data_IF_731000107667
#
_entry.id   IF_731000107667
#
_cell.length_a   1.000
_cell.length_b   1.000
_cell.length_c   1.000
_cell.angle_alpha   90.00
_cell.angle_beta   90.00
_cell.angle_gamma   90.00
#
_symmetry.space_group_name_H-M   'P 1'
#
loop_
_entity.id
_entity.type
_entity.pdbx_description
1 polymer ?
#
# COMPACT_ATOMS: atom_id res chain seq x y z
N UNK A 1 -31.04 -14.57 19.26
CA UNK A 1 -31.20 -15.22 18.30
C UNK A 1 -31.15 -13.83 17.37
N UNK A 2 -31.88 -12.95 17.24
CA UNK A 2 -32.32 -12.43 16.08
C UNK A 2 -31.38 -10.94 15.76
N UNK A 3 -30.70 -10.35 17.00
CA UNK A 3 -29.43 -9.74 17.22
C UNK A 3 -28.17 -10.06 16.93
N UNK A 4 -28.04 -11.12 16.81
CA UNK A 4 -26.52 -11.76 16.31
C UNK A 4 -26.28 -11.68 14.54
N UNK A 5 -28.04 -11.78 14.01
CA UNK A 5 -27.57 -11.04 12.72
C UNK A 5 -27.14 -9.95 12.38
N UNK A 6 -27.65 -8.76 12.82
CA UNK A 6 -26.73 -8.09 12.70
C UNK A 6 -25.57 -7.17 12.58
N UNK A 7 -24.68 -8.13 13.28
CA UNK A 7 -23.02 -8.14 13.49
C UNK A 7 -22.82 -9.25 12.27
N UNK A 8 -23.49 -10.21 12.46
CA UNK A 8 -22.91 -10.91 10.93
C UNK A 8 -22.98 -10.16 9.14
N UNK A 9 -24.03 -9.83 9.32
CA UNK A 9 -24.80 -9.02 8.00
C UNK A 9 -23.49 -7.88 7.93
N UNK A 10 -22.76 -7.00 8.92
CA UNK A 10 -22.45 -5.59 8.52
C UNK A 10 -20.62 -6.41 8.55
N UNK A 11 -20.38 -7.59 8.97
CA UNK A 11 -19.04 -8.38 8.88
C UNK A 11 -19.07 -9.04 7.56
N UNK A 12 -20.32 -8.82 6.65
CA UNK A 12 -19.89 -9.43 5.27
C UNK A 12 -20.11 -8.83 4.34
N UNK A 13 -20.36 -7.12 4.85
CA UNK A 13 -19.76 -6.16 3.96
C UNK A 13 -18.21 -5.43 3.98
N UNK A 14 -17.64 -6.53 5.09
CA UNK A 14 -16.16 -5.88 5.24
C UNK A 14 -15.01 -6.51 3.88
N UNK A 15 -15.07 -7.96 3.40
CA UNK A 15 -14.55 -8.36 2.08
C UNK A 15 -14.32 -7.45 0.94
N UNK A 16 -14.03 -6.36 0.88
CA UNK A 16 -13.71 -5.23 -0.28
C UNK A 16 -12.10 -6.25 -1.51
N UNK A 17 -13.01 -6.50 -2.47
CA UNK A 17 -12.06 -7.95 -2.90
C UNK A 17 -10.75 -6.84 -2.81
N UNK A 18 -9.34 -7.24 -3.01
CA UNK A 18 -8.48 -6.68 -3.26
C UNK A 18 -7.83 -6.81 -4.93
N UNK A 19 -8.40 -5.63 -5.31
CA UNK A 19 -8.56 -5.52 -7.18
C UNK A 19 -6.95 -5.55 -7.17
N UNK A 20 -6.33 -4.69 -6.44
CA UNK A 20 -4.38 -4.25 -6.96
C UNK A 20 -3.80 -5.54 -6.02
N UNK A 21 -2.62 -6.03 -6.70
CA UNK A 21 -1.66 -6.32 -6.62
C UNK A 21 -0.81 -5.31 -5.24
N UNK A 22 0.01 -5.20 -4.43
CA UNK A 22 0.57 -4.53 -3.67
C UNK A 22 1.99 -5.11 -2.95
N UNK A 23 2.80 -4.47 -3.11
CA UNK A 23 4.11 -4.30 -2.45
C UNK A 23 4.56 -3.45 -1.13
N UNK A 24 4.84 -3.91 -0.24
CA UNK A 24 5.10 -3.19 0.96
C UNK A 24 5.91 -3.41 1.35
N UNK A 25 6.86 -1.79 1.90
CA UNK A 25 8.06 -1.93 2.72
C UNK A 25 7.80 -0.94 4.11
N UNK A 26 8.07 -1.64 5.25
CA UNK A 26 8.67 -0.35 5.88
C UNK A 26 9.86 0.13 6.66
N UNK A 27 9.79 1.99 6.53
CA UNK A 27 11.24 2.10 6.69
C UNK A 27 11.56 3.27 7.21
N UNK A 28 12.57 3.24 8.62
CA UNK A 28 12.96 4.00 9.51
C UNK A 28 13.75 5.40 9.08
N UNK A 29 13.21 6.50 9.09
CA UNK A 29 14.30 7.58 8.82
C UNK A 29 15.25 8.26 9.95
N UNK A 30 16.15 8.03 9.30
CA UNK A 30 17.59 8.53 10.37
C UNK A 30 17.26 9.79 10.61
N UNK A 31 18.57 10.35 10.78
CA UNK A 31 18.70 11.60 11.44
C UNK A 31 18.37 12.62 10.20
N UNK A 32 18.07 13.85 10.49
CA UNK A 32 17.71 15.17 10.24
C UNK A 32 18.24 15.38 8.59
N UNK A 33 19.83 15.23 9.22
CA UNK A 33 21.33 15.74 8.70
C UNK A 33 20.91 15.14 6.93
N UNK A 34 20.33 13.69 6.62
CA UNK A 34 20.50 12.87 5.95
C UNK A 34 18.96 13.23 4.83
N UNK A 35 18.23 13.72 5.28
CA UNK A 35 16.71 13.74 5.00
C UNK A 35 16.26 15.18 3.94
N UNK A 36 15.81 14.94 2.61
CA UNK A 36 15.48 15.83 1.49
C UNK A 36 14.56 16.66 2.62
N UNK A 37 15.11 18.43 2.17
CA UNK A 37 13.55 19.21 2.55
C UNK A 37 13.33 19.47 1.82
N UNK A 38 12.02 19.97 1.42
CA UNK A 38 11.25 20.80 0.62
C UNK A 38 11.74 21.31 -0.54
N UNK A 39 13.07 22.09 -0.07
CA UNK A 39 13.51 23.09 -1.06
C UNK A 39 14.57 22.60 -2.17
N UNK A 40 14.33 21.10 -2.17
CA UNK A 40 15.48 20.51 -2.96
C UNK A 40 14.38 19.98 -4.32
N UNK A 41 15.01 19.30 -5.44
CA UNK A 41 13.53 19.30 -6.29
C UNK A 41 13.74 17.74 -5.51
N UNK A 42 12.27 17.43 -5.65
CA UNK A 42 11.79 16.70 -5.48
C UNK A 42 10.22 16.09 -5.83
N UNK A 43 10.88 14.20 -6.23
CA UNK A 43 9.71 13.59 -7.00
C UNK A 43 8.45 13.64 -6.17
N UNK A 44 8.50 13.03 -4.77
CA UNK A 44 7.34 12.43 -3.98
C UNK A 44 7.85 13.79 -2.73
N UNK A 45 6.94 14.80 -2.42
CA UNK A 45 6.91 15.68 -1.50
C UNK A 45 5.55 15.18 -0.48
N UNK A 46 5.78 14.58 0.64
CA UNK A 46 4.64 13.96 1.66
C UNK A 46 3.98 15.22 2.39
N UNK A 47 4.19 16.32 2.33
CA UNK A 47 3.04 17.77 2.44
C UNK A 47 2.27 17.82 1.76
N UNK A 48 2.45 17.67 0.56
CA UNK A 48 1.29 17.63 -0.71
C UNK A 48 0.20 16.45 -0.42
N UNK A 49 0.87 15.35 -1.10
CA UNK A 49 0.26 14.35 -1.40
C UNK A 49 1.19 12.97 -0.92
N UNK A 50 0.76 12.09 -0.66
CA UNK A 50 0.78 10.89 0.44
C UNK A 50 0.67 9.69 -0.85
N UNK A 51 -0.22 9.71 -2.00
CA UNK A 51 0.37 8.80 -3.18
C UNK A 51 0.21 9.89 -4.63
N UNK A 52 0.97 8.75 -5.56
CA UNK A 52 1.50 9.47 -7.00
C UNK A 52 1.01 8.50 -7.70
N UNK A 53 0.68 8.81 -8.58
CA UNK A 53 0.30 7.87 -10.03
C UNK A 53 1.23 7.93 -10.51
N UNK A 54 2.20 6.64 -11.22
CA UNK A 54 2.80 6.23 -12.29
C UNK A 54 2.30 5.58 -12.96
N UNK A 55 2.67 5.27 -14.37
CA UNK A 55 3.27 4.35 -15.47
C UNK A 55 4.14 4.29 -15.74
N UNK A 56 4.62 3.10 -15.75
CA UNK A 56 6.01 2.54 -15.63
C UNK A 56 6.26 1.39 -16.93
N UNK A 57 7.25 0.98 -17.36
CA UNK A 57 7.62 0.35 -18.38
C UNK A 57 8.43 -0.96 -17.91
N UNK A 58 7.64 -1.87 -17.71
CA UNK A 58 8.80 -3.51 -17.47
C UNK A 58 9.44 -3.32 -18.24
N UNK A 59 10.62 -4.25 -17.42
CA UNK A 59 11.43 -4.82 -18.36
C UNK A 59 11.16 -6.18 -19.27
N UNK A 60 11.42 -6.67 -20.18
CA UNK A 60 10.83 -7.43 -21.26
C UNK A 60 11.57 -9.14 -20.21
N UNK A 61 10.88 -9.88 -19.83
CA UNK A 61 11.18 -11.42 -19.85
C UNK A 61 11.53 -12.36 -21.30
N UNK A 62 12.73 -11.82 -21.60
CA UNK A 62 13.29 -12.73 -22.73
C UNK A 62 13.53 -14.38 -22.03
N UNK A 63 12.92 -14.86 -22.19
CA UNK A 63 13.17 -16.46 -22.22
C UNK A 63 14.40 -17.09 -23.26
N UNK A 64 15.52 -17.59 -23.00
CA UNK A 64 16.64 -17.59 -23.55
C UNK A 64 17.72 -16.59 -23.69
N UNK A 65 17.74 -15.69 -23.03
CA UNK A 65 18.97 -14.51 -22.30
C UNK A 65 20.07 -15.94 -21.41
N UNK A 66 20.90 -16.47 -21.34
CA UNK A 66 21.73 -16.71 -19.97
C UNK A 66 22.29 -15.78 -18.74
N UNK A 67 21.26 -14.39 -19.07
CA UNK A 67 22.09 -13.17 -18.14
C UNK A 67 20.65 -13.17 -17.22
N UNK A 68 21.23 -12.75 -16.29
CA UNK A 68 20.20 -12.42 -14.88
C UNK A 68 19.52 -11.22 -15.68
N UNK A 69 18.07 -11.55 -14.99
CA UNK A 69 16.59 -10.77 -15.30
C UNK A 69 17.50 -9.42 -14.90
N UNK A 70 17.45 -8.35 -16.43
CA UNK A 70 17.59 -7.30 -16.25
C UNK A 70 15.77 -6.69 -15.83
N UNK A 71 15.94 -6.11 -14.38
CA UNK A 71 14.73 -5.05 -14.09
C UNK A 71 14.61 -3.73 -14.61
N UNK A 72 13.55 -3.11 -14.80
CA UNK A 72 13.63 -2.10 -15.30
C UNK A 72 13.79 -1.09 -13.91
N UNK A 73 14.75 -0.09 -13.66
CA UNK A 73 14.82 0.19 -12.35
C UNK A 73 14.22 2.27 -12.29
N UNK A 74 14.01 2.50 -11.91
CA UNK A 74 13.07 3.69 -11.64
C UNK A 74 13.51 4.09 -9.98
N UNK A 75 13.62 5.19 -10.21
CA UNK A 75 14.43 5.87 -8.61
C UNK A 75 13.52 7.70 -8.42
N UNK A 76 12.91 7.04 -7.02
CA UNK A 76 12.36 8.61 -6.54
C UNK A 76 12.90 9.16 -5.65
N UNK A 77 12.92 10.53 -5.77
CA UNK A 77 13.56 11.21 -4.70
C UNK A 77 12.07 11.41 -3.84
N UNK A 78 12.41 11.99 -2.46
CA UNK A 78 11.07 11.79 -1.43
C UNK A 78 11.43 12.61 -0.58
N UNK A 79 11.06 13.55 -0.14
CA UNK A 79 10.93 15.08 0.52
C UNK A 79 9.75 15.15 1.57
N UNK A 80 9.93 15.90 2.89
CA UNK A 80 8.97 16.25 3.78
C UNK A 80 9.12 15.35 4.88
N UNK A 81 10.16 13.96 4.66
CA UNK A 81 9.87 12.89 5.89
C UNK A 81 10.45 13.15 6.92
N UNK A 82 9.79 13.20 8.32
CA UNK A 82 10.26 13.60 9.72
C UNK A 82 11.53 12.69 9.94
N UNK A 83 12.27 13.20 10.33
CA UNK A 83 13.39 12.42 11.07
C UNK A 83 12.97 11.29 12.32
N UNK A 84 13.69 10.21 12.39
CA UNK A 84 13.02 9.24 13.50
C UNK A 84 11.93 8.67 13.42
N UNK A 85 10.99 8.97 12.10
CA UNK A 85 9.36 8.50 12.14
C UNK A 85 9.67 7.21 10.95
N UNK A 86 8.80 6.29 11.41
CA UNK A 86 8.67 5.27 10.22
C UNK A 86 7.75 5.44 9.23
N UNK A 87 7.75 4.88 8.02
CA UNK A 87 7.17 5.24 7.27
C UNK A 87 6.74 3.75 6.43
N UNK A 88 5.47 3.55 6.05
CA UNK A 88 5.12 2.41 5.23
C UNK A 88 5.19 3.14 3.33
N UNK A 89 5.69 2.55 2.69
CA UNK A 89 5.79 3.01 1.66
C UNK A 89 4.61 1.05 1.06
N UNK A 90 4.01 1.98 -0.43
CA UNK A 90 3.42 0.78 -0.57
C UNK A 90 3.41 1.03 -1.96
N UNK A 91 3.31 -0.21 -3.12
CA UNK A 91 3.04 0.12 -4.59
C UNK A 91 2.34 -0.80 -5.31
N UNK A 92 1.29 -0.01 -5.62
CA UNK A 92 0.07 -0.91 -6.05
C UNK A 92 -0.33 -0.88 -7.35
N UNK A 93 -0.77 -1.89 -7.85
CA UNK A 93 -0.74 -2.16 -9.36
C UNK A 93 -1.79 -2.92 -9.55
N UNK A 94 -2.99 -2.38 -10.55
CA UNK A 94 -3.64 -3.82 -10.68
C UNK A 94 -3.59 -5.29 -10.65
N UNK A 95 -4.23 -6.06 -10.54
CA UNK A 95 -4.09 -7.52 -10.59
C UNK A 95 -3.68 -8.21 -12.12
N UNK A 96 -4.61 -7.41 -12.72
CA UNK A 96 -4.31 -8.20 -14.40
C UNK A 96 -3.09 -7.46 -15.11
N UNK A 97 -2.55 -6.69 -14.60
CA UNK A 97 -0.87 -6.62 -15.12
C UNK A 97 0.10 -7.30 -14.67
N UNK A 98 0.28 -8.84 -15.62
CA UNK A 98 1.19 -9.48 -14.64
C UNK A 98 2.38 -8.59 -15.16
N UNK A 99 3.14 -7.78 -13.66
CA UNK A 99 3.86 -7.72 -13.37
C UNK A 99 4.56 -8.11 -11.93
N UNK A 100 5.45 -8.29 -11.66
CA UNK A 100 6.55 -8.37 -10.44
C UNK A 100 7.20 -7.31 -10.19
N UNK A 101 6.91 -6.61 -9.21
CA UNK A 101 7.60 -5.13 -8.41
C UNK A 101 8.52 -4.85 -7.04
N UNK A 102 9.51 -5.04 -7.01
CA UNK A 102 10.21 -4.80 -5.92
C UNK A 102 10.56 -3.53 -5.78
N UNK A 103 10.46 -3.01 -4.25
CA UNK A 103 10.72 -1.88 -3.62
C UNK A 103 11.39 -2.01 -2.99
N UNK A 104 12.33 -0.62 -2.45
CA UNK A 104 13.29 -0.46 -2.15
C UNK A 104 13.44 0.68 -1.59
N UNK A 105 14.63 1.35 -0.79
CA UNK A 105 14.41 2.59 -0.51
C UNK A 105 15.97 2.99 0.16
N UNK A 106 16.67 4.02 0.11
CA UNK A 106 17.55 4.72 0.51
C UNK A 106 17.56 5.93 0.98
N UNK A 107 17.46 5.88 2.22
CA UNK A 107 17.42 7.35 2.77
C UNK A 107 16.00 8.47 2.62
N UNK A 108 16.96 9.33 1.12
CA UNK A 108 16.08 10.15 0.36
C UNK A 108 15.13 9.64 -1.22
N UNK A 109 15.67 8.41 -1.40
CA UNK A 109 14.91 7.40 -2.56
C UNK A 109 14.41 6.27 -2.23
N UNK A 110 13.27 6.39 -3.33
CA UNK A 110 12.49 4.87 -3.47
C UNK A 110 12.99 4.58 -4.94
N UNK A 111 13.49 3.58 -4.62
CA UNK A 111 13.73 2.26 -5.71
C UNK A 111 12.56 1.90 -6.31
N UNK A 112 11.90 1.61 -7.52
CA UNK A 112 10.62 0.74 -7.95
C UNK A 112 11.35 -0.28 -8.93
N UNK A 113 12.03 -1.48 -8.70
CA UNK A 113 12.29 -2.23 -9.82
C UNK A 113 11.01 -2.79 -10.82
N UNK A 114 10.94 -2.98 -11.23
CA UNK A 114 10.04 -3.81 -12.24
C UNK A 114 10.20 -4.20 -13.44
N UNK A 115 9.27 -5.46 -13.46
CA UNK A 115 9.48 -6.87 -14.43
C UNK A 115 8.36 -7.45 -14.89
N UNK A 116 8.42 -7.45 -16.18
CA UNK A 116 7.28 -8.29 -16.93
C UNK A 116 7.45 -9.76 -16.55
N UNK A 117 5.92 -10.30 -15.33
CA UNK A 117 5.90 -11.53 -15.09
C UNK A 117 4.82 -12.94 -16.08
N UNK A 118 4.98 -12.50 -17.45
CA UNK A 118 4.08 -13.08 -18.45
C UNK A 118 5.06 -13.63 -19.63
N UNK A 119 4.95 -15.13 -19.81
CA UNK A 119 5.36 -15.56 -21.23
C UNK A 119 3.99 -15.56 -22.21
N UNK A 120 4.72 -15.38 -23.56
CA UNK A 120 3.25 -15.28 -24.59
C UNK A 120 4.09 -15.34 -25.96
N UNK A 121 3.08 -16.18 -26.55
CA UNK A 121 3.53 -16.62 -28.01
C UNK A 121 3.64 -15.03 -29.07
N UNK A 122 3.38 -14.01 -28.51
CA UNK A 122 2.83 -12.75 -29.59
C UNK A 122 4.71 -12.34 -28.94
N UNK A 123 5.82 -13.05 -29.52
CA UNK A 123 6.65 -12.04 -29.81
C UNK A 123 6.88 -10.58 -29.49
N UNK A 124 6.08 -9.65 -29.97
CA UNK A 124 6.31 -8.34 -30.23
C UNK A 124 5.68 -7.62 -28.89
N UNK A 125 4.66 -9.01 -27.78
CA UNK A 125 4.06 -7.76 -26.58
C UNK A 125 5.39 -9.05 -25.61
N UNK A 126 5.82 -9.84 -25.91
CA UNK A 126 6.96 -10.18 -24.60
C UNK A 126 8.34 -9.01 -25.22
N UNK A 127 8.79 -8.79 -26.37
CA UNK A 127 9.99 -7.42 -26.31
C UNK A 127 9.10 -5.89 -26.17
N UNK A 128 7.95 -5.59 -26.01
CA UNK A 128 7.45 -4.68 -25.36
C UNK A 128 6.44 -4.68 -24.37
N UNK A 129 6.24 -5.11 -23.16
CA UNK A 129 5.00 -5.08 -22.28
C UNK A 129 4.65 -3.55 -22.29
N UNK A 130 3.44 -4.28 -22.40
CA UNK A 130 2.78 -2.59 -21.69
C UNK A 130 2.84 -2.03 -20.59
N UNK A 131 2.59 -0.91 -20.30
CA UNK A 131 2.77 0.09 -19.26
C UNK A 131 1.86 -0.30 -18.60
N UNK A 132 2.36 -0.10 -17.05
CA UNK A 132 1.47 -0.54 -15.82
C UNK A 132 1.28 0.93 -14.70
N UNK A 133 0.49 1.04 -14.94
CA UNK A 133 -0.59 1.71 -13.60
C UNK A 133 0.14 1.38 -12.49
N UNK A 134 0.66 2.26 -12.02
CA UNK A 134 1.11 2.06 -10.39
C UNK A 134 0.86 3.35 -9.49
N UNK A 135 0.61 2.78 -8.53
CA UNK A 135 0.27 4.04 -7.19
C UNK A 135 1.35 3.21 -6.12
N UNK A 136 2.15 4.85 -6.03
CA UNK A 136 3.53 4.64 -5.28
C UNK A 136 2.61 5.43 -4.05
N UNK A 137 2.55 4.59 -2.83
CA UNK A 137 2.00 5.54 -1.77
C UNK A 137 2.97 5.65 -0.19
N UNK A 138 3.24 6.97 0.34
CA UNK A 138 4.41 7.06 1.43
C UNK A 138 3.53 7.62 2.34
N UNK A 139 3.59 6.21 3.32
CA UNK A 139 2.48 7.01 4.56
C UNK A 139 3.53 7.09 5.82
N UNK A 140 3.49 7.79 7.16
CA UNK A 140 3.55 7.71 8.30
C UNK A 140 2.83 6.82 9.45
N UNK A 141 3.73 5.98 10.20
CA UNK A 141 2.97 4.63 10.69
C UNK A 141 3.03 5.38 11.85
N UNK A 142 1.89 5.86 12.82
CA UNK A 142 1.34 5.72 13.84
C UNK A 142 2.02 4.69 14.87
N UNK A 143 2.41 4.84 16.14
CA UNK A 143 2.92 3.68 17.03
C UNK A 143 3.93 3.04 16.32
N UNK A 144 4.06 2.94 15.26
CA UNK A 144 5.64 2.22 14.21
C UNK A 144 5.33 1.16 13.47
N UNK A 145 3.62 1.08 13.45
CA UNK A 145 3.33 -0.13 12.93
C UNK A 145 2.01 0.28 11.92
N UNK A 146 1.17 1.37 12.56
CA UNK A 146 -0.15 1.30 12.38
C UNK A 146 -0.30 2.36 11.37
N UNK A 147 -0.50 2.60 9.87
CA UNK A 147 -0.62 3.50 8.78
C UNK A 147 -1.67 4.28 9.53
N UNK A 148 -1.62 5.87 8.82
CA UNK A 148 -2.14 7.05 9.25
C UNK A 148 -3.27 6.90 8.88
N UNK A 149 -3.74 6.20 7.59
CA UNK A 149 -4.77 6.21 6.93
C UNK A 149 -5.87 4.99 7.35
N UNK A 150 -5.47 4.39 8.27
CA UNK A 150 -6.07 3.21 9.02
C UNK A 150 -6.54 3.79 10.34
N UNK A 151 -6.36 5.08 10.74
CA UNK A 151 -6.83 5.58 12.33
C UNK A 151 -8.66 5.63 11.85
N UNK A 152 -9.22 6.32 10.59
CA UNK A 152 -10.52 6.41 10.59
C UNK A 152 -11.37 5.30 10.65
N UNK A 153 -10.88 4.14 10.24
CA UNK A 153 -11.05 3.00 10.24
C UNK A 153 -11.32 2.37 11.74
N UNK A 154 -10.06 1.91 11.98
CA UNK A 154 -10.14 1.49 13.39
C UNK A 154 -10.92 2.23 14.60
N UNK A 155 -11.10 3.97 14.68
CA UNK A 155 -12.04 4.36 15.18
C UNK A 155 -13.23 3.91 14.82
N UNK A 156 -14.00 3.97 13.78
CA UNK A 156 -14.74 3.36 13.54
C UNK A 156 -15.19 2.00 13.74
N UNK A 157 -14.19 1.06 13.66
CA UNK A 157 -14.65 -0.06 14.25
C UNK A 157 -14.81 0.27 15.58
N UNK A 158 -14.12 0.43 16.13
CA UNK A 158 -14.23 1.00 18.02
C UNK A 158 -15.66 1.52 18.26
N UNK A 159 -16.28 2.29 17.88
CA UNK A 159 -17.70 3.07 17.99
C UNK A 159 -18.57 1.69 17.61
N UNK A 160 -18.77 0.88 16.59
CA UNK A 160 -19.57 0.13 16.49
C UNK A 160 -19.64 -0.97 17.59
N UNK A 161 -17.90 -1.15 18.15
CA UNK A 161 -17.87 -1.97 19.15
C UNK A 161 -18.87 -1.55 20.23
N UNK A 162 -18.81 -0.45 20.43
CA UNK A 162 -19.05 0.11 21.91
C UNK A 162 -20.39 0.28 21.88
N UNK A 163 -21.48 0.49 20.61
CA UNK A 163 -22.58 0.10 20.34
C UNK A 163 -23.26 -0.77 20.78
N UNK A 164 -22.75 -1.55 20.40
CA UNK A 164 -22.50 -3.65 20.41
C UNK A 164 -22.98 -3.72 21.69
N UNK A 165 -21.95 -3.48 22.19
CA UNK A 165 -21.48 -3.84 23.44
C UNK A 165 -22.61 -2.69 24.67
N UNK A 166 -22.91 -2.03 24.31
CA UNK A 166 -24.33 -1.03 24.92
C UNK A 166 -26.04 -1.70 25.11
N UNK A 167 -25.76 -2.22 23.87
CA UNK A 167 -27.28 -2.90 23.19
C UNK A 167 -26.98 -3.59 23.73
N UNK A 168 -25.84 -4.94 23.91
CA UNK A 168 -26.07 -6.35 24.81
C UNK A 168 -26.31 -6.21 26.18
N UNK A 169 -25.81 -5.60 26.69
CA UNK A 169 -25.62 -4.75 28.64
C UNK A 169 -26.95 -4.93 28.57
N UNK A 170 -27.73 -3.56 27.58
CA UNK A 170 -28.97 -2.98 27.98
C UNK A 170 -30.24 -4.75 27.54
N UNK A 171 -30.04 -5.30 26.74
CA UNK A 171 -30.88 -6.54 26.58
C UNK A 171 -30.57 -7.49 27.68
N UNK A 172 -29.60 -8.04 27.95
CA UNK A 172 -28.98 -8.81 29.19
C UNK A 172 -30.03 -8.29 30.49
N UNK A 173 -30.00 -7.11 30.83
CA UNK A 173 -30.89 -6.39 31.95
C UNK A 173 -32.17 -6.68 31.54
N UNK A 174 -32.77 -6.62 30.60
CA UNK A 174 -34.19 -6.93 30.34
C UNK A 174 -34.76 -7.84 30.40
N UNK A 175 -33.49 -9.44 29.66
CA UNK A 175 -34.04 -10.57 30.28
C UNK A 175 -33.97 -11.07 31.33
N UNK A 176 -33.06 -10.71 32.71
CA UNK A 176 -33.11 -11.04 33.55
C UNK A 176 -34.44 -10.29 34.47
N UNK A 177 -35.22 -9.35 34.11
CA UNK A 177 -36.42 -8.80 34.17
C UNK A 177 -37.28 -9.63 34.37
N UNK A 178 -37.84 -10.80 33.14
CA UNK A 178 -38.77 -11.22 32.90
C UNK A 178 -38.82 -12.35 33.04
#
# INVERSE_FOLDING_TARGET
>A
MREFRLIFVLLFFLPSFAIANTEIINVETGDSNKLLTSNSVCDIELSNNSSIPLLLKPNPTIPQAAGAPQQSKYTFSVCGLKPLQKYQIRASWPAVYPSDIILNYNITHIIVEINASFYSHNESLMKRPPLVPLRLVVEPLLLGFLPKSVLPIVGFVFVIILIALICMTNLFIKHKRD
#
